data_IF_664666387758
#
_entry.id   IF_664666387758
#
_cell.length_a   1.000
_cell.length_b   1.000
_cell.length_c   1.000
_cell.angle_alpha   90.00
_cell.angle_beta   90.00
_cell.angle_gamma   90.00
#
_symmetry.space_group_name_H-M   'P 1'
#
loop_
_entity.id
_entity.type
_entity.pdbx_description
1 polymer ?
#
# COMPACT_ATOMS: atom_id res chain seq x y z
N UNK A 1 -1.83 -6.24 -13.48
CA UNK A 1 -0.48 -7.02 -12.64
C UNK A 1 -0.73 -7.03 -11.47
N UNK A 2 0.03 -7.85 -10.29
CA UNK A 2 -0.10 -7.82 -8.95
C UNK A 2 1.13 -7.93 -8.45
N UNK A 3 1.42 -7.36 -7.27
CA UNK A 3 2.44 -7.38 -6.37
C UNK A 3 2.08 -7.56 -4.81
N UNK A 4 3.04 -8.63 -4.28
CA UNK A 4 3.04 -8.64 -2.91
C UNK A 4 4.44 -8.43 -2.36
N UNK A 5 4.74 -7.67 -1.04
CA UNK A 5 5.45 -7.21 -0.55
C UNK A 5 5.18 -7.72 0.62
N UNK A 6 6.59 -8.67 1.89
CA UNK A 6 6.50 -8.67 2.59
C UNK A 6 7.67 -8.28 3.18
N UNK A 7 7.23 -7.99 5.02
CA UNK A 7 8.82 -7.32 5.90
C UNK A 7 9.63 -8.82 6.11
N UNK A 8 11.02 -8.59 5.98
CA UNK A 8 11.85 -10.58 5.76
C UNK A 8 12.46 -9.86 7.49
N UNK A 9 12.89 -9.11 8.20
CA UNK A 9 12.99 -8.40 9.35
C UNK A 9 11.85 -8.05 10.32
N UNK A 10 12.43 -8.84 11.51
CA UNK A 10 11.71 -8.29 12.41
C UNK A 10 9.68 -9.89 12.33
N UNK A 11 9.67 -9.99 11.39
CA UNK A 11 9.04 -11.37 10.69
C UNK A 11 8.78 -12.03 11.71
N UNK A 12 8.95 -12.55 12.74
CA UNK A 12 9.23 -13.15 14.29
C UNK A 12 7.85 -12.57 15.24
N UNK A 13 7.87 -11.54 14.94
CA UNK A 13 7.20 -10.21 15.83
C UNK A 13 5.89 -9.84 15.39
N UNK A 14 6.21 -9.04 14.77
CA UNK A 14 5.29 -8.32 12.87
C UNK A 14 5.35 -9.00 12.22
N UNK A 15 4.41 -9.30 11.03
CA UNK A 15 4.23 -9.58 9.89
C UNK A 15 3.62 -8.46 9.38
N UNK A 16 4.11 -8.15 8.35
CA UNK A 16 3.19 -7.19 7.33
C UNK A 16 3.56 -7.78 5.86
N UNK A 17 2.33 -8.22 5.29
CA UNK A 17 1.61 -8.00 4.19
C UNK A 17 1.70 -7.18 3.37
N UNK A 18 1.82 -6.49 2.23
CA UNK A 18 0.59 -5.81 1.15
C UNK A 18 0.86 -6.17 -0.12
N UNK A 19 -0.36 -6.14 -0.63
CA UNK A 19 -0.50 -6.76 -2.01
C UNK A 19 -0.95 -5.55 -2.72
N UNK A 20 -0.33 -5.52 -3.85
CA UNK A 20 -1.19 -3.99 -4.66
C UNK A 20 -1.71 -4.94 -6.08
N UNK A 21 -2.44 -4.90 -6.49
CA UNK A 21 -3.37 -4.81 -7.96
C UNK A 21 -3.50 -3.77 -8.83
N UNK A 22 -3.06 -3.73 -9.96
CA UNK A 22 -3.36 -2.71 -11.08
C UNK A 22 -3.85 -3.36 -11.75
N UNK A 23 -5.59 -2.92 -12.10
CA UNK A 23 -6.59 -3.18 -13.26
C UNK A 23 -6.31 -1.80 -14.30
N UNK A 24 -6.97 -2.32 -15.56
CA UNK A 24 -7.58 -1.41 -16.18
C UNK A 24 -9.16 -0.95 -15.38
N UNK A 25 -9.00 0.51 -15.58
CA UNK A 25 -10.08 1.21 -14.91
C UNK A 25 -11.67 0.75 -15.51
N UNK A 26 -12.44 0.55 -15.06
CA UNK A 26 -13.70 0.41 -15.48
C UNK A 26 -14.35 1.10 -16.75
N UNK A 27 -14.39 2.33 -16.27
CA UNK A 27 -14.85 3.34 -16.85
C UNK A 27 -13.57 4.33 -17.95
N UNK A 28 -12.70 3.89 -18.00
CA UNK A 28 -11.25 4.22 -19.02
C UNK A 28 -10.73 3.45 -19.06
N UNK A 29 -10.74 1.89 -19.73
CA UNK A 29 -9.54 0.68 -19.21
C UNK A 29 -8.57 1.15 -20.31
N UNK A 30 -8.32 2.25 -21.51
CA UNK A 30 -7.34 2.38 -22.34
C UNK A 30 -6.28 3.43 -21.56
N UNK A 31 -6.92 4.40 -20.98
CA UNK A 31 -6.32 5.10 -19.93
C UNK A 31 -6.04 5.66 -18.58
N UNK A 32 -6.64 4.72 -17.90
CA UNK A 32 -6.36 4.98 -16.81
C UNK A 32 -6.05 3.35 -15.78
N UNK A 33 -5.64 3.64 -15.04
CA UNK A 33 -5.36 2.46 -14.45
C UNK A 33 -5.89 2.18 -13.04
N UNK A 34 -6.95 1.51 -12.33
CA UNK A 34 -7.33 1.43 -11.17
C UNK A 34 -6.42 0.57 -10.46
N UNK A 35 -5.98 1.04 -9.01
CA UNK A 35 -5.21 0.37 -8.15
C UNK A 35 -5.62 0.19 -7.02
N UNK A 36 -5.34 -1.16 -6.75
CA UNK A 36 -6.01 -1.48 -4.97
C UNK A 36 -4.84 -1.78 -4.49
N UNK A 37 -4.65 -1.26 -2.82
CA UNK A 37 -3.47 -1.55 -2.18
C UNK A 37 -4.31 -2.01 -0.81
N UNK A 38 -3.91 -3.18 -0.58
CA UNK A 38 -4.20 -4.13 0.78
C UNK A 38 -3.17 -4.21 1.55
N UNK A 39 -3.36 -3.95 3.01
CA UNK A 39 -2.12 -4.32 4.06
C UNK A 39 -2.56 -5.43 5.03
N UNK A 40 -2.25 -6.30 5.29
CA UNK A 40 -1.93 -7.27 6.31
C UNK A 40 -0.87 -7.36 7.65
N UNK A 41 -1.52 -7.05 8.47
CA UNK A 41 -0.76 -6.69 9.38
C UNK A 41 -0.87 -7.85 10.51
N UNK A 42 -0.49 -9.45 11.08
CA UNK A 42 -0.09 -10.08 12.08
C UNK A 42 0.99 -9.58 13.01
N UNK A 43 0.45 -9.19 14.52
CA UNK A 43 1.30 -9.42 15.55
C UNK A 43 1.17 -10.79 15.99
N UNK A 44 2.64 -11.69 16.19
CA UNK A 44 2.46 -12.71 16.84
C UNK A 44 2.41 -12.76 18.06
N UNK A 45 1.63 -13.24 18.65
CA UNK A 45 1.39 -13.09 20.13
C UNK A 45 2.62 -13.76 21.01
N UNK A 46 3.23 -12.72 21.10
CA UNK A 46 4.08 -12.92 22.68
C UNK A 46 3.59 -11.95 23.84
N UNK A 47 3.61 -12.83 24.78
CA UNK A 47 2.67 -12.71 26.23
C UNK A 47 3.25 -11.00 26.17
N UNK A 48 4.50 -10.75 25.99
CA UNK A 48 5.16 -9.46 26.53
C UNK A 48 4.46 -8.01 25.57
N UNK A 49 3.82 -8.34 24.25
CA UNK A 49 3.47 -7.23 23.18
C UNK A 49 2.12 -7.45 23.53
N UNK A 50 0.96 -8.53 24.26
CA UNK A 50 -0.04 -8.21 24.71
C UNK A 50 -0.77 -7.29 25.54
N UNK A 51 -0.04 -6.15 25.99
CA UNK A 51 -0.24 -5.21 26.26
C UNK A 51 0.01 -3.79 25.68
N UNK A 52 1.06 -4.30 24.53
CA UNK A 52 0.79 -3.06 24.21
C UNK A 52 0.28 -3.49 22.02
N UNK A 53 -0.81 -4.11 22.07
CA UNK A 53 -1.44 -4.51 20.95
C UNK A 53 -1.87 -3.37 20.23
N UNK A 54 -2.82 -2.45 20.93
CA UNK A 54 -3.76 -1.51 20.87
C UNK A 54 -2.42 -0.10 20.17
N UNK A 55 -1.11 0.01 21.14
CA UNK A 55 -0.39 0.69 20.25
C UNK A 55 0.23 0.27 18.86
N UNK A 56 0.58 -0.79 18.85
CA UNK A 56 0.74 -1.52 16.96
C UNK A 56 0.04 -0.93 16.22
N UNK A 57 -1.26 -1.66 16.72
CA UNK A 57 -2.61 -1.33 15.77
C UNK A 57 -2.51 0.42 15.30
N UNK A 58 -2.59 0.97 16.03
CA UNK A 58 -2.27 2.27 16.13
C UNK A 58 -1.34 2.89 15.26
N UNK A 59 -0.24 2.59 15.53
CA UNK A 59 1.21 2.52 14.69
C UNK A 59 1.35 2.04 13.48
N UNK A 60 0.45 1.05 12.87
CA UNK A 60 0.27 0.31 11.83
C UNK A 60 -0.92 1.23 11.35
N UNK A 61 -1.53 1.75 11.58
CA UNK A 61 -2.41 2.50 10.61
C UNK A 61 -2.02 3.14 10.13
N UNK A 62 -1.07 4.44 11.13
CA UNK A 62 -0.15 5.36 10.87
C UNK A 62 0.44 5.14 9.64
N UNK A 63 1.42 4.23 10.08
CA UNK A 63 2.35 3.89 8.66
C UNK A 63 1.47 3.40 7.48
N UNK A 64 0.46 2.74 7.56
CA UNK A 64 0.03 2.23 6.34
C UNK A 64 -0.72 3.44 5.53
N UNK A 65 -1.11 4.65 6.02
CA UNK A 65 -1.30 5.63 5.95
C UNK A 65 -1.05 7.06 5.03
N UNK A 66 0.57 6.65 5.97
CA UNK A 66 2.27 7.45 5.46
C UNK A 66 2.03 6.53 4.13
N UNK A 67 2.50 5.38 4.29
CA UNK A 67 3.34 4.97 2.96
C UNK A 67 2.58 4.72 1.85
N UNK A 68 0.82 4.83 2.08
CA UNK A 68 0.25 5.31 0.52
C UNK A 68 -0.01 6.33 0.05
N UNK A 69 0.11 7.61 1.06
CA UNK A 69 0.54 8.72 0.60
C UNK A 69 1.99 9.00 -0.33
N UNK A 70 3.23 8.50 0.33
CA UNK A 70 4.42 8.49 -0.59
C UNK A 70 4.44 7.68 -1.70
N UNK A 71 3.62 6.35 -1.41
CA UNK A 71 3.32 5.76 -2.91
C UNK A 71 2.82 6.44 -3.88
N UNK A 72 2.02 7.18 -3.74
CA UNK A 72 1.13 8.11 -4.45
C UNK A 72 1.82 8.91 -5.41
N UNK A 73 2.87 9.66 -4.00
CA UNK A 73 3.29 10.73 -4.57
C UNK A 73 4.57 10.15 -5.38
N UNK A 74 5.13 9.29 -4.82
CA UNK A 74 6.32 8.74 -5.69
C UNK A 74 5.84 8.05 -7.45
N UNK A 75 5.12 7.73 -7.19
CA UNK A 75 3.85 7.21 -8.78
C UNK A 75 3.84 7.99 -9.38
N UNK A 76 3.17 9.45 -9.35
CA UNK A 76 2.82 10.77 -9.38
C UNK A 76 3.81 11.62 -10.22
N UNK A 77 5.26 11.48 -9.39
CA UNK A 77 6.05 11.74 -10.46
C UNK A 77 6.58 11.05 -10.76
N UNK A 78 6.73 9.46 -10.66
CA UNK A 78 7.33 8.63 -12.23
C UNK A 78 6.31 8.97 -12.97
N UNK A 79 5.03 9.14 -12.90
CA UNK A 79 3.96 9.04 -14.32
C UNK A 79 4.13 10.06 -14.71
N UNK A 80 4.64 11.49 -13.89
CA UNK A 80 4.91 12.90 -14.37
C UNK A 80 5.84 13.18 -15.08
N UNK A 81 7.32 11.90 -15.27
CA UNK A 81 8.47 11.86 -15.72
C UNK A 81 7.88 11.11 -16.79
N UNK A 82 7.13 10.05 -16.72
CA UNK A 82 6.31 9.04 -18.19
C UNK A 82 5.55 10.06 -19.07
N UNK A 83 4.98 11.03 -18.21
CA UNK A 83 3.69 11.66 -18.85
C UNK A 83 4.10 12.86 -19.75
N UNK A 84 5.37 13.48 -19.63
CA UNK A 84 6.29 14.45 -20.13
C UNK A 84 6.41 13.67 -21.50
N UNK A 85 6.43 12.54 -21.18
CA UNK A 85 6.80 11.24 -22.65
C UNK A 85 5.69 10.65 -23.21
N UNK A 86 4.61 10.58 -22.59
CA UNK A 86 2.97 10.41 -22.64
C UNK A 86 2.05 10.36 -21.49
N UNK A 87 0.87 11.60 -21.46
CA UNK A 87 -0.51 11.52 -20.87
C UNK A 87 -1.12 10.47 -19.97
N UNK A 88 -1.29 11.08 -19.20
CA UNK A 88 -2.93 11.08 -18.06
C UNK A 88 -2.76 9.97 -17.18
N UNK A 89 -2.51 10.32 -15.74
CA UNK A 89 -3.37 9.87 -14.76
C UNK A 89 -3.97 8.96 -14.30
N UNK A 90 -3.69 8.33 -13.35
CA UNK A 90 -4.26 6.80 -12.36
C UNK A 90 -5.20 7.66 -11.20
N UNK A 91 -6.46 7.50 -11.24
CA UNK A 91 -7.14 8.34 -9.63
C UNK A 91 -7.47 6.88 -9.09
N UNK A 92 -6.42 7.53 -7.82
CA UNK A 92 -6.43 6.16 -7.22
C UNK A 92 -7.83 6.15 -5.82
N UNK A 93 -8.53 5.26 -5.71
CA UNK A 93 -9.70 5.43 -4.27
C UNK A 93 -8.67 4.28 -3.36
N UNK A 94 -8.45 4.90 -2.31
CA UNK A 94 -7.95 4.40 -0.94
C UNK A 94 -9.31 3.98 0.11
N UNK A 95 -9.79 3.44 0.09
CA UNK A 95 -10.63 2.94 0.80
C UNK A 95 -10.08 3.03 2.39
N UNK A 96 -10.08 3.50 3.68
CA UNK A 96 -9.52 2.83 4.12
C UNK A 96 -10.32 2.60 5.71
#
# INVERSE_FOLDING_TARGET
MQLTTRNISLQKFIEVQEKIQYDPHPDNPDSWTLCRQETSIQIKPLSALASMAEKVEQRCAERFVQNSAKGREVMERICCYSVVAGLRAAKYIAEA
#
